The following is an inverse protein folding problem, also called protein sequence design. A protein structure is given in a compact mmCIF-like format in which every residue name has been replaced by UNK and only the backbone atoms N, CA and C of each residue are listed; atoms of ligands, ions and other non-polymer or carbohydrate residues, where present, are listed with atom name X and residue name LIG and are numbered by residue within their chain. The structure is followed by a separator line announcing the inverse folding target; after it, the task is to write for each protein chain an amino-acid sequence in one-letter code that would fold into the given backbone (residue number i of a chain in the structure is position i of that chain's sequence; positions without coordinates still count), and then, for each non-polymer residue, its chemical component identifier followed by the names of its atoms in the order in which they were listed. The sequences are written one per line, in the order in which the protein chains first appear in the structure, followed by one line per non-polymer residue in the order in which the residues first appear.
data_IF_647054834018
#
_entry.id   IF_647054834018
#
_cell.length_a   1.000
_cell.length_b   1.000
_cell.length_c   1.000
_cell.angle_alpha   90.00
_cell.angle_beta   90.00
_cell.angle_gamma   90.00
#
_symmetry.space_group_name_H-M   'P 1'
#
loop_
_entity.id
_entity.type
_entity.pdbx_description
1 polymer ?
#
# COMPACT_ATOMS: atom_id res chain seq x y z
N UNK A 1 -27.36 -11.63 -13.38
CA UNK A 1 -27.09 -10.77 -12.11
C UNK A 1 -26.70 -11.86 -10.52
N UNK A 2 -25.35 -11.53 -10.13
CA UNK A 2 -24.81 -10.88 -10.03
C UNK A 2 -22.82 -11.04 -10.61
N UNK A 3 -22.69 -10.13 -11.19
CA UNK A 3 -20.75 -9.79 -11.49
C UNK A 3 -20.23 -9.88 -10.12
N UNK A 4 -19.35 -10.89 -8.96
CA UNK A 4 -18.85 -10.18 -8.07
C UNK A 4 -17.86 -9.71 -8.18
N UNK A 5 -17.77 -8.37 -7.78
CA UNK A 5 -16.61 -7.28 -8.06
C UNK A 5 -15.42 -7.35 -8.34
N UNK A 6 -14.48 -8.12 -7.30
CA UNK A 6 -13.07 -8.25 -6.37
C UNK A 6 -12.73 -9.23 -6.22
N UNK A 7 -11.92 -9.64 -6.71
CA UNK A 7 -11.25 -11.14 -6.72
C UNK A 7 -9.75 -10.49 -6.15
N UNK A 8 -9.93 -10.83 -4.99
CA UNK A 8 -8.67 -11.22 -3.91
C UNK A 8 -7.28 -11.50 -4.53
N UNK A 9 -7.34 -11.68 -5.88
CA UNK A 9 -6.40 -12.67 -6.35
C UNK A 9 -4.78 -12.26 -5.44
N UNK A 10 -4.21 -13.30 -4.86
CA UNK A 10 -3.15 -13.75 -4.54
C UNK A 10 -2.42 -13.89 -6.16
N UNK A 11 -1.38 -12.65 -6.47
CA UNK A 11 -1.26 -12.22 -7.20
C UNK A 11 -1.24 -12.12 -8.73
N UNK A 12 -1.00 -11.57 -9.47
CA UNK A 12 -0.41 -11.60 -11.27
C UNK A 12 -0.72 -10.07 -11.62
N UNK A 13 0.90 -9.19 -12.48
CA UNK A 13 1.48 -8.75 -12.87
C UNK A 13 1.15 -7.01 -12.20
N UNK A 14 2.68 -7.35 -11.53
CA UNK A 14 3.13 -5.66 -11.84
C UNK A 14 4.79 -6.22 -11.40
N UNK A 15 5.61 -6.39 -11.48
CA UNK A 15 6.77 -7.65 -11.44
C UNK A 15 8.06 -6.28 -11.11
N UNK A 16 7.64 -5.01 -9.78
CA UNK A 16 8.49 -4.32 -9.20
C UNK A 16 9.08 -5.49 -8.46
N UNK A 17 10.80 -5.66 -9.24
CA UNK A 17 11.40 -6.69 -8.09
C UNK A 17 11.21 -6.12 -7.06
N UNK A 18 10.70 -6.98 -5.74
CA UNK A 18 10.57 -7.36 -4.38
C UNK A 18 12.33 -6.99 -4.07
N UNK A 19 13.09 -5.87 -3.50
CA UNK A 19 14.09 -5.85 -3.47
C UNK A 19 14.77 -7.07 -2.24
N UNK A 20 14.90 -7.84 -3.15
CA UNK A 20 15.45 -9.57 -2.49
C UNK A 20 14.60 -10.05 -1.53
N UNK A 21 13.68 -10.78 -1.79
CA UNK A 21 12.75 -11.35 -0.96
C UNK A 21 12.96 -12.07 0.11
N UNK A 22 14.20 -12.38 0.49
CA UNK A 22 14.82 -12.94 1.63
C UNK A 22 15.19 -11.91 2.71
N UNK A 23 15.31 -10.87 2.22
CA UNK A 23 16.12 -9.56 2.59
C UNK A 23 14.47 -8.80 3.63
N UNK A 24 14.62 -8.37 4.99
CA UNK A 24 13.82 -7.56 5.36
C UNK A 24 13.64 -6.27 4.32
N UNK A 25 12.66 -5.64 3.98
CA UNK A 25 12.34 -4.73 3.96
C UNK A 25 12.61 -3.33 4.76
N UNK A 26 13.77 -2.08 3.89
CA UNK A 26 14.33 -1.48 4.51
C UNK A 26 13.40 0.20 4.83
N UNK A 27 12.61 0.34 3.88
CA UNK A 27 11.82 1.14 3.34
C UNK A 27 10.44 0.64 3.27
N UNK A 28 9.60 1.90 3.36
CA UNK A 28 7.93 2.10 2.82
C UNK A 28 8.22 3.24 2.30
N UNK A 29 7.47 2.72 1.03
CA UNK A 29 7.64 3.86 -0.38
C UNK A 29 5.96 4.41 -0.43
N UNK A 30 5.73 5.48 -0.44
CA UNK A 30 4.48 5.37 -1.14
C UNK A 30 4.55 6.50 -2.07
N UNK A 31 4.12 6.07 -3.56
CA UNK A 31 3.95 7.15 -4.33
C UNK A 31 2.39 7.26 -4.60
N UNK A 32 2.47 8.60 -5.12
CA UNK A 32 1.04 9.26 -5.53
C UNK A 32 1.59 10.10 -6.99
N UNK A 33 0.87 9.50 -7.69
CA UNK A 33 0.46 9.76 -9.47
C UNK A 33 -0.96 10.51 -9.46
N UNK A 34 -0.82 12.35 -10.18
CA UNK A 34 -1.92 12.66 -10.60
C UNK A 34 -2.24 12.66 -12.16
N UNK A 35 -3.09 12.76 -12.48
CA UNK A 35 -3.11 13.26 -14.09
C UNK A 35 -1.90 12.52 -14.49
N UNK A 36 -1.25 11.67 -14.66
CA UNK A 36 -0.21 10.79 -15.23
C UNK A 36 1.13 11.40 -14.87
N UNK A 37 0.95 12.16 -13.60
CA UNK A 37 2.60 13.28 -13.04
C UNK A 37 2.89 12.50 -12.07
N UNK A 38 3.95 12.05 -11.26
CA UNK A 38 3.85 11.70 -10.12
C UNK A 38 4.36 12.97 -9.06
N UNK A 39 3.42 12.96 -8.20
CA UNK A 39 3.05 14.17 -7.87
C UNK A 39 3.91 13.83 -6.05
N UNK A 40 3.73 12.90 -5.59
CA UNK A 40 5.00 12.85 -4.11
C UNK A 40 5.21 11.40 -4.54
N UNK A 41 6.84 11.38 -4.07
CA UNK A 41 7.52 9.71 -3.60
C UNK A 41 7.82 10.19 -2.46
N UNK A 42 7.53 9.24 -1.56
CA UNK A 42 7.78 9.42 0.29
C UNK A 42 8.40 8.36 0.66
N UNK A 43 9.66 8.22 1.21
CA UNK A 43 10.04 7.09 1.44
C UNK A 43 10.77 7.44 2.87
N UNK A 44 10.28 6.47 3.53
CA UNK A 44 10.28 6.22 5.07
C UNK A 44 11.00 4.84 5.32
N UNK A 45 11.59 4.83 6.63
CA UNK A 45 12.17 3.45 7.21
C UNK A 45 10.37 2.29 7.28
N UNK A 46 10.98 1.57 7.23
CA UNK A 46 9.53 0.39 7.15
C UNK A 46 9.68 0.02 7.96
N UNK A 47 10.23 0.49 9.33
CA UNK A 47 9.44 0.45 10.99
C UNK A 47 8.21 1.47 10.97
N UNK A 48 8.95 2.88 9.86
CA UNK A 48 7.02 3.44 10.11
C UNK A 48 5.85 3.02 9.15
N UNK A 49 6.20 1.96 8.47
CA UNK A 49 4.51 1.28 8.30
C UNK A 49 3.64 1.42 9.56
N UNK A 50 4.12 0.88 11.15
CA UNK A 50 3.24 0.70 12.40
C UNK A 50 2.74 2.49 12.30
N UNK A 51 3.42 2.97 11.69
CA UNK A 51 2.49 4.77 11.47
C UNK A 51 1.81 4.95 10.49
N UNK A 52 1.73 4.18 9.60
CA UNK A 52 0.76 4.77 8.13
C UNK A 52 -0.31 5.25 8.19
N UNK A 53 -1.36 5.43 8.95
CA UNK A 53 -2.27 5.84 9.90
C UNK A 53 -2.25 6.91 10.05
N UNK A 54 -1.28 7.72 11.00
CA UNK A 54 -0.86 8.96 11.09
C UNK A 54 -0.24 9.56 10.31
N UNK A 55 0.77 8.72 9.02
CA UNK A 55 1.20 9.53 8.11
C UNK A 55 -0.41 9.73 6.73
N UNK A 56 -1.15 9.09 6.88
CA UNK A 56 -2.37 9.23 5.84
C UNK A 56 -3.16 10.40 6.19
N UNK A 57 -3.26 11.22 5.95
CA UNK A 57 -4.43 12.07 6.15
C UNK A 57 -6.00 11.37 6.04
N UNK A 58 -7.35 12.09 6.67
CA UNK A 58 -7.86 10.89 7.17
C UNK A 58 -9.25 11.23 6.25
N UNK A 59 -9.04 11.83 5.02
CA UNK A 59 -10.08 12.06 3.86
C UNK A 59 -9.55 10.92 2.84
N UNK A 60 -8.20 10.66 2.82
CA UNK A 60 -7.47 9.48 2.23
C UNK A 60 -8.32 7.95 2.77
N UNK A 61 -7.88 7.82 4.69
CA UNK A 61 -8.33 6.95 5.09
C UNK A 61 -9.92 5.89 5.03
N UNK A 62 -10.92 7.65 4.84
CA UNK A 62 -11.87 7.15 4.48
C UNK A 62 -12.44 6.71 3.32
N UNK A 63 -11.42 7.25 2.12
CA UNK A 63 -11.84 6.84 0.87
C UNK A 63 -11.18 5.30 0.60
N UNK A 64 -10.11 5.12 1.27
CA UNK A 64 -9.48 3.47 1.17
C UNK A 64 -10.58 2.73 1.81
N UNK A 65 -11.02 2.95 3.18
CA UNK A 65 -12.25 2.49 3.78
C UNK A 65 -13.64 2.16 2.88
N UNK A 66 -13.87 2.89 1.89
CA UNK A 66 -14.99 3.13 0.98
C UNK A 66 -14.95 2.67 -0.57
N UNK A 67 -13.31 2.04 -0.29
CA UNK A 67 -12.69 0.96 -1.62
C UNK A 67 -12.95 0.16 -0.89
N UNK A 68 -13.81 -0.52 0.13
CA UNK A 68 -13.03 -2.20 1.06
C UNK A 68 -11.95 -2.73 1.17
N UNK A 69 -10.94 -1.49 1.05
CA UNK A 69 -9.89 -2.02 1.69
C UNK A 69 -9.85 -2.05 3.11
N UNK A 70 -9.36 -2.99 3.99
CA UNK A 70 -9.33 -3.88 5.29
C UNK A 70 -7.90 -2.75 5.87
N UNK A 71 -8.08 -1.52 5.72
CA UNK A 71 -7.05 -1.09 6.77
C UNK A 71 -6.80 -1.02 7.73
N UNK A 72 -7.30 -1.69 8.65
CA UNK A 72 -7.52 -1.92 9.86
C UNK A 72 -6.13 -2.99 10.58
N UNK A 73 -6.88 -4.58 8.92
CA UNK A 73 -6.43 -5.52 9.35
C UNK A 73 -5.02 -5.62 9.20
N UNK A 74 -4.77 -4.66 7.66
CA UNK A 74 -3.28 -4.66 7.32
C UNK A 74 -2.22 -3.65 8.51
N UNK A 75 -2.75 -2.89 8.80
CA UNK A 75 -1.89 -2.38 10.31
C UNK A 75 -1.77 -3.61 11.55
N UNK A 76 -3.15 -4.17 11.53
CA UNK A 76 -2.43 -5.58 12.55
C UNK A 76 -1.44 -6.09 12.28
N UNK A 77 -1.99 -6.49 10.95
CA UNK A 77 -0.56 -7.50 10.60
C UNK A 77 0.88 -6.95 10.70
N UNK A 78 0.93 -5.43 9.94
CA UNK A 78 2.15 -4.47 10.38
C UNK A 78 2.68 -4.26 11.50
N UNK A 79 1.62 -4.08 12.66
CA UNK A 79 1.93 -4.49 14.24
C UNK A 79 2.67 -5.14 14.73
N UNK A 80 1.81 -6.56 14.26
CA UNK A 80 2.56 -7.91 14.74
C UNK A 80 4.07 -8.33 14.31
N UNK A 81 4.38 -7.86 13.14
CA UNK A 81 5.33 -8.46 12.42
C UNK A 81 6.86 -7.59 13.13
N UNK A 82 7.87 -8.43 13.69
CA UNK A 82 9.19 -7.88 13.76
C UNK A 82 9.68 -7.38 12.87
N UNK A 83 9.60 -7.73 11.90
CA UNK A 83 10.45 -8.11 10.42
C UNK A 83 9.51 -8.28 9.41
N UNK A 84 9.69 -6.58 8.73
CA UNK A 84 8.93 -6.62 7.33
C UNK A 84 9.66 -7.01 6.04
N UNK A 85 8.54 -7.84 5.26
CA UNK A 85 9.51 -8.43 4.40
C UNK A 85 8.92 -7.32 2.79
N UNK A 86 9.64 -7.63 1.94
CA UNK A 86 9.45 -6.56 0.75
C UNK A 86 7.77 -7.05 0.42
N UNK A 87 7.22 -6.01 -0.08
CA UNK A 87 5.45 -6.60 -0.29
C UNK A 87 4.87 -5.22 -0.83
N UNK A 88 4.19 -5.00 -1.50
CA UNK A 88 2.96 -4.04 -2.07
C UNK A 88 2.07 -4.17 -0.78
N UNK A 89 1.79 -3.01 -0.02
CA UNK A 89 0.62 -3.18 0.93
C UNK A 89 -0.52 -2.74 0.34
N UNK A 90 -0.78 -1.65 -0.46
CA UNK A 90 -1.79 -1.50 -1.24
C UNK A 90 -1.80 -0.69 -2.36
N UNK A 91 -2.98 -0.64 -3.70
CA UNK A 91 -2.76 0.38 -4.70
C UNK A 91 -4.24 0.90 -4.14
N UNK A 92 -4.34 2.11 -4.76
CA UNK A 92 -5.52 3.06 -4.64
C UNK A 92 -5.47 3.73 -5.94
N UNK A 93 -6.42 3.63 -6.99
CA UNK A 93 -6.53 3.82 -8.29
C UNK A 93 -7.88 5.04 -8.44
N UNK A 94 -7.81 6.46 -8.73
CA UNK A 94 -9.38 7.13 -8.97
C UNK A 94 -9.00 7.83 -9.98
N UNK A 95 -10.01 8.14 -10.60
CA UNK A 95 -10.12 8.62 -12.00
C UNK A 95 -8.38 9.71 -12.52
N UNK A 96 -8.35 10.28 -11.73
CA UNK A 96 -7.21 11.01 -11.63
C UNK A 96 -5.96 11.25 -11.26
N UNK A 97 -5.96 9.84 -9.87
CA UNK A 97 -5.41 9.84 -8.91
C UNK A 97 -4.74 8.55 -8.56
N UNK A 98 -3.69 7.82 -8.65
CA UNK A 98 -3.02 6.46 -8.20
C UNK A 98 -2.26 6.75 -7.18
N UNK A 99 -2.41 5.90 -6.04
CA UNK A 99 -1.58 5.93 -4.71
C UNK A 99 -1.33 4.02 -5.15
N UNK A 100 0.31 4.37 -4.90
CA UNK A 100 0.66 2.96 -4.56
C UNK A 100 1.67 3.26 -3.14
N UNK A 101 1.36 1.97 -2.43
CA UNK A 101 2.21 1.52 -1.03
C UNK A 101 2.90 0.40 -1.02
N UNK A 102 4.24 -0.03 -0.88
CA UNK A 102 4.89 -1.11 -0.96
C UNK A 102 5.82 -0.77 0.18
N UNK A 103 6.38 -2.46 0.67
CA UNK A 103 7.75 -2.02 1.21
C UNK A 103 8.94 -2.56 0.37
N UNK A 104 10.18 -2.04 0.63
CA UNK A 104 11.34 -2.73 -0.12
C UNK A 104 12.40 -2.50 0.53
#
# INVERSE_FOLDING_TARGET
MARCPYTWVRSFFGTAPAANPGEPAQHLRVRVVRDGEQRVLVTLPAKSARWLMEVIPEDVQNKIRAEEIPLDEMMADLHSQTVHYPRQIFTLSESHRQIDVWLE
#
